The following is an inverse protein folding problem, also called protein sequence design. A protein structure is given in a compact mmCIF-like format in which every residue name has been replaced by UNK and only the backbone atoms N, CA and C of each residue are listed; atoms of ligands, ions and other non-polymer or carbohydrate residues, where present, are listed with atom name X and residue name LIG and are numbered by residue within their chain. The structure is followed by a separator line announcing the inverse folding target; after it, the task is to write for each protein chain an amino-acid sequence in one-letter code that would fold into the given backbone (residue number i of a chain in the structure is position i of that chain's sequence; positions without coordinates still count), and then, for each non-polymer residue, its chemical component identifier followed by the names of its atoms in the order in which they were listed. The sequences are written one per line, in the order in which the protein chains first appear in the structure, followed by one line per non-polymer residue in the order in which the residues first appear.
data_IF_852093048440
#
_entry.id   IF_852093048440
#
_cell.length_a   1.000
_cell.length_b   1.000
_cell.length_c   1.000
_cell.angle_alpha   90.00
_cell.angle_beta   90.00
_cell.angle_gamma   90.00
#
_symmetry.space_group_name_H-M   'P 1'
#
loop_
_entity.id
_entity.type
_entity.pdbx_description
1 polymer ?
#
# COMPACT_ATOMS: atom_id res chain seq x y z
N UNK A 1 13.18 -27.14 16.39
CA UNK A 1 13.56 -25.74 16.62
C UNK A 1 15.00 -25.12 16.08
N UNK A 2 14.72 -23.63 15.65
CA UNK A 2 16.13 -22.91 15.16
C UNK A 2 16.14 -22.39 16.97
N UNK A 3 18.03 -22.72 16.78
CA UNK A 3 18.71 -22.85 18.02
C UNK A 3 19.15 -20.90 18.26
N UNK A 4 19.89 -20.47 19.59
CA UNK A 4 20.08 -19.09 19.59
C UNK A 4 21.39 -18.50 18.17
N UNK A 5 21.53 -20.02 17.50
CA UNK A 5 23.04 -18.95 16.91
C UNK A 5 22.36 -19.51 15.55
N UNK A 6 21.10 -19.01 14.75
CA UNK A 6 20.58 -19.38 13.26
C UNK A 6 20.34 -18.28 13.80
N UNK A 7 20.40 -16.92 13.10
CA UNK A 7 19.72 -15.69 12.51
C UNK A 7 18.57 -16.33 11.91
N UNK A 8 17.81 -14.74 12.36
CA UNK A 8 16.33 -15.25 11.65
C UNK A 8 16.14 -15.02 10.23
N UNK A 9 15.66 -15.73 9.64
CA UNK A 9 15.00 -15.67 7.90
C UNK A 9 14.31 -14.33 8.14
N UNK A 10 14.73 -13.70 7.97
CA UNK A 10 13.63 -12.60 7.15
C UNK A 10 12.86 -12.39 6.03
N UNK A 11 13.63 -13.63 4.82
CA UNK A 11 13.32 -13.39 3.82
C UNK A 11 13.44 -15.54 3.07
N UNK A 12 12.80 -15.99 3.06
CA UNK A 12 13.34 -17.57 2.37
C UNK A 12 14.09 -17.05 1.18
N UNK A 13 14.26 -16.40 0.06
CA UNK A 13 15.25 -16.20 -1.25
C UNK A 13 15.75 -14.88 -0.84
N UNK A 14 17.00 -14.53 -1.12
CA UNK A 14 18.29 -13.80 -1.34
C UNK A 14 17.58 -12.63 -1.92
N UNK A 15 17.18 -11.65 -1.30
CA UNK A 15 16.73 -9.96 -1.95
C UNK A 15 18.42 -9.67 -2.17
N UNK A 16 18.22 -9.13 -3.81
CA UNK A 16 18.95 -7.45 -3.69
C UNK A 16 18.66 -6.50 -3.97
N UNK A 17 18.62 -5.74 -3.77
CA UNK A 17 18.37 -4.32 -4.02
C UNK A 17 17.55 -3.64 -5.13
N UNK A 18 16.64 -4.11 -5.43
CA UNK A 18 15.67 -4.14 -7.11
C UNK A 18 15.23 -2.71 -6.89
N UNK A 19 15.85 -1.59 -7.95
CA UNK A 19 14.77 -0.47 -8.04
C UNK A 19 14.11 -0.99 -9.47
N UNK A 20 13.17 0.07 -9.15
CA UNK A 20 12.18 0.57 -10.12
C UNK A 20 12.75 1.53 -10.88
N UNK A 21 12.36 1.40 -12.48
CA UNK A 21 13.15 2.84 -13.24
C UNK A 21 11.95 3.69 -12.57
N UNK A 22 12.45 4.75 -13.29
CA UNK A 22 11.44 6.34 -12.84
C UNK A 22 10.78 6.60 -14.17
N UNK A 23 9.78 5.30 -14.81
CA UNK A 23 8.73 5.71 -15.75
C UNK A 23 7.20 5.84 -15.18
N UNK A 24 6.38 6.99 -16.04
CA UNK A 24 4.77 6.68 -15.14
C UNK A 24 4.37 5.48 -16.27
N UNK A 25 3.58 5.38 -15.39
CA UNK A 25 2.70 4.48 -16.33
C UNK A 25 1.29 4.79 -15.93
N UNK A 26 0.42 4.26 -17.04
CA UNK A 26 -1.32 4.22 -16.57
C UNK A 26 -1.86 4.71 -15.59
N UNK A 27 -2.18 5.00 -14.96
CA UNK A 27 -3.26 5.16 -13.57
C UNK A 27 -4.57 4.06 -13.83
N UNK A 28 -4.96 3.63 -12.68
CA UNK A 28 -6.26 3.23 -12.94
C UNK A 28 -7.10 4.65 -13.41
N UNK A 29 -8.35 4.47 -13.72
CA UNK A 29 -9.50 5.33 -13.95
C UNK A 29 -10.34 5.69 -12.41
N UNK A 30 -11.02 6.81 -12.25
CA UNK A 30 -11.45 7.36 -11.22
C UNK A 30 -12.61 6.25 -10.85
N UNK A 31 -13.14 5.93 -11.67
CA UNK A 31 -14.18 4.74 -11.44
C UNK A 31 -13.44 3.19 -10.78
N UNK A 32 -12.73 2.74 -11.47
CA UNK A 32 -11.82 1.48 -10.95
C UNK A 32 -11.41 1.89 -10.07
N UNK A 33 -10.76 2.95 -9.41
CA UNK A 33 -10.21 3.59 -8.33
C UNK A 33 -11.38 3.24 -6.58
N UNK A 34 -12.47 3.53 -7.65
CA UNK A 34 -13.19 4.02 -6.23
C UNK A 34 -14.00 2.76 -5.99
N UNK A 35 -14.19 1.93 -7.02
CA UNK A 35 -15.01 0.56 -7.07
C UNK A 35 -15.60 -0.32 -5.83
N UNK A 36 -14.40 -0.15 -4.91
CA UNK A 36 -14.21 -0.62 -3.60
C UNK A 36 -15.09 -0.08 -2.51
N UNK A 37 -14.42 1.36 -3.01
CA UNK A 37 -15.11 2.52 -1.90
C UNK A 37 -16.29 2.11 -0.86
N UNK A 38 -15.88 1.88 0.74
CA UNK A 38 -16.87 1.77 1.45
C UNK A 38 -17.50 3.16 1.76
N UNK A 39 -17.67 4.18 1.36
CA UNK A 39 -18.12 5.46 0.71
C UNK A 39 -17.73 6.37 0.00
N UNK A 40 -17.68 6.60 -0.79
CA UNK A 40 -17.83 7.92 -1.85
C UNK A 40 -18.23 8.93 -2.36
N UNK A 41 -17.82 10.29 -2.44
CA UNK A 41 -18.75 11.66 -2.48
C UNK A 41 -17.81 12.28 -3.53
N UNK A 42 -18.15 12.95 -4.79
CA UNK A 42 -17.75 13.50 -5.88
C UNK A 42 -16.33 12.99 -6.35
N UNK A 43 -16.36 12.07 -6.81
CA UNK A 43 -15.25 10.99 -7.16
C UNK A 43 -13.59 11.28 -6.18
N UNK A 44 -14.65 11.32 -4.88
CA UNK A 44 -13.30 11.26 -3.94
C UNK A 44 -13.81 10.01 -2.77
N UNK A 45 -12.93 9.29 -1.78
CA UNK A 45 -12.94 8.48 -0.61
C UNK A 45 -13.80 9.67 0.22
N UNK A 46 -14.39 9.27 1.34
CA UNK A 46 -15.33 9.90 2.37
C UNK A 46 -14.60 9.18 3.65
N UNK A 47 -14.22 10.05 4.30
CA UNK A 47 -13.69 9.40 5.74
C UNK A 47 -14.26 10.33 7.25
N UNK A 48 -14.43 9.70 8.49
CA UNK A 48 -14.96 10.56 9.24
C UNK A 48 -13.64 11.56 9.94
N UNK A 49 -13.78 12.77 10.07
CA UNK A 49 -12.95 13.57 10.68
C UNK A 49 -12.70 13.12 12.18
N UNK A 50 -11.10 13.13 12.22
CA UNK A 50 -10.70 12.53 13.40
C UNK A 50 -10.74 13.79 14.63
N UNK A 51 -10.51 15.30 13.41
CA UNK A 51 -9.94 16.50 14.89
C UNK A 51 -10.90 17.04 13.71
N UNK A 52 -11.99 17.72 14.58
CA UNK A 52 -12.48 18.95 14.31
C UNK A 52 -12.71 20.08 15.47
N UNK A 53 -12.26 20.93 15.16
CA UNK A 53 -12.58 21.86 15.88
C UNK A 53 -13.73 22.89 15.68
N UNK A 54 -15.01 23.02 17.05
CA UNK A 54 -16.27 23.07 16.98
C UNK A 54 -17.15 22.27 15.95
#
# INVERSE_FOLDING_TARGET
VAGEDVPPTANPVPLEAYLRPDEPATPLTQEEALSDAPRSESGMFVAPRILGEE
#
